data_IF_417882859583
#
_entry.id   IF_417882859583
#
_cell.length_a   1.000
_cell.length_b   1.000
_cell.length_c   1.000
_cell.angle_alpha   90.00
_cell.angle_beta   90.00
_cell.angle_gamma   90.00
#
_symmetry.space_group_name_H-M   'P 1'
#
loop_
_entity.id
_entity.type
_entity.pdbx_description
1 polymer ?
#
# COMPACT_ATOMS: atom_id res chain seq x y z
N UNK A 1 12.13 11.19 2.93
CA UNK A 1 11.24 11.22 3.54
C UNK A 1 11.72 11.16 5.43
N UNK A 2 11.99 10.12 5.76
CA UNK A 2 12.50 9.92 7.29
C UNK A 2 13.87 10.97 7.81
N UNK A 3 14.66 10.62 6.38
CA UNK A 3 15.57 12.28 6.62
C UNK A 3 15.16 13.56 6.29
N UNK A 4 14.15 13.60 5.93
CA UNK A 4 13.88 15.08 5.36
C UNK A 4 12.78 15.24 6.54
N UNK A 5 12.42 14.67 7.04
CA UNK A 5 11.39 15.36 8.78
C UNK A 5 12.13 15.58 9.94
N UNK A 6 13.48 15.10 10.01
CA UNK A 6 14.81 15.20 10.53
C UNK A 6 14.74 16.71 10.76
N UNK A 7 15.44 17.00 9.26
CA UNK A 7 15.94 17.58 9.11
C UNK A 7 15.09 19.41 8.96
N UNK A 8 13.84 18.98 8.58
CA UNK A 8 13.14 19.92 8.53
C UNK A 8 12.66 20.61 9.82
N UNK A 9 12.78 20.69 11.09
CA UNK A 9 12.78 21.14 12.72
C UNK A 9 13.94 22.23 12.82
N UNK A 10 15.01 22.03 12.29
CA UNK A 10 16.44 22.85 11.81
C UNK A 10 16.72 23.72 10.76
N UNK A 11 15.58 23.64 9.57
CA UNK A 11 15.71 24.07 8.77
C UNK A 11 15.03 25.54 8.56
N UNK A 12 15.28 26.94 8.23
CA UNK A 12 14.67 28.03 8.25
C UNK A 12 14.09 27.75 6.63
N UNK A 13 12.34 28.17 6.47
CA UNK A 13 12.08 27.68 5.09
C UNK A 13 11.44 26.51 5.00
N UNK A 14 11.48 25.44 5.59
CA UNK A 14 11.02 24.17 5.71
C UNK A 14 9.69 24.34 5.48
N UNK A 15 8.74 24.75 5.86
CA UNK A 15 7.50 24.83 5.88
C UNK A 15 6.83 25.04 4.32
N UNK A 16 7.58 25.61 3.64
CA UNK A 16 7.30 25.91 2.05
C UNK A 16 7.80 24.71 1.49
N UNK A 17 8.59 24.19 1.49
CA UNK A 17 8.57 22.57 0.82
C UNK A 17 7.58 21.68 1.53
N UNK A 18 6.94 21.76 2.85
CA UNK A 18 5.98 20.95 3.14
C UNK A 18 4.26 21.32 2.38
N UNK A 19 4.26 22.35 2.22
CA UNK A 19 3.26 22.82 1.23
C UNK A 19 3.60 22.79 -0.36
N UNK A 20 4.51 22.46 -0.47
CA UNK A 20 5.34 22.33 -2.21
C UNK A 20 4.54 20.70 -2.47
N UNK A 21 5.35 19.99 -1.32
CA UNK A 21 4.95 18.50 -1.45
C UNK A 21 3.66 18.14 -1.36
N UNK A 22 2.70 19.04 -0.50
CA UNK A 22 1.13 18.82 -0.22
C UNK A 22 0.17 19.14 -1.63
N UNK A 23 0.69 20.17 -2.24
CA UNK A 23 0.22 20.65 -3.30
C UNK A 23 0.87 20.15 -4.67
N UNK A 24 1.94 19.38 -4.81
CA UNK A 24 2.50 18.60 -6.35
C UNK A 24 1.88 17.26 -5.93
N UNK A 25 2.03 16.71 -4.58
CA UNK A 25 1.94 15.07 -4.34
C UNK A 25 2.84 14.41 -4.99
N UNK A 26 4.12 14.61 -4.11
CA UNK A 26 5.17 13.62 -4.82
C UNK A 26 4.54 11.89 -4.71
N UNK A 27 3.67 11.26 -4.38
CA UNK A 27 3.85 9.98 -4.50
C UNK A 27 3.87 9.31 -6.29
N UNK A 28 4.49 8.19 -6.24
CA UNK A 28 5.03 7.60 -7.18
C UNK A 28 3.59 6.60 -7.68
N UNK A 29 2.90 6.25 -6.46
CA UNK A 29 1.45 5.57 -6.57
C UNK A 29 0.83 5.82 -5.70
N UNK A 30 -0.33 7.05 -6.10
CA UNK A 30 -1.48 7.14 -5.20
C UNK A 30 -1.88 6.16 -4.56
N UNK A 31 -2.24 4.86 -4.82
CA UNK A 31 -2.64 4.31 -4.77
C UNK A 31 -2.65 3.12 -3.48
N UNK A 32 -1.37 3.19 -3.39
CA UNK A 32 -0.54 2.28 -2.30
C UNK A 32 0.15 3.41 -1.65
N UNK A 33 0.82 4.79 -1.41
CA UNK A 33 1.48 5.34 -0.88
C UNK A 33 0.90 6.03 0.20
N UNK A 34 0.99 6.03 1.50
CA UNK A 34 0.13 6.69 2.66
C UNK A 34 0.77 7.56 2.96
N UNK A 35 1.35 9.00 2.43
CA UNK A 35 1.91 10.21 2.97
C UNK A 35 0.86 11.17 3.67
N UNK A 36 -0.22 10.85 3.87
CA UNK A 36 -0.91 11.78 4.47
C UNK A 36 -0.49 12.41 6.18
N UNK A 37 -0.41 11.19 6.82
CA UNK A 37 -0.20 11.26 8.54
C UNK A 37 1.09 12.04 8.29
N UNK A 38 2.28 11.68 7.88
CA UNK A 38 3.39 12.02 7.76
C UNK A 38 3.72 13.35 7.10
N UNK A 39 2.94 14.12 6.29
CA UNK A 39 2.99 15.38 6.34
C UNK A 39 1.72 16.72 7.14
N UNK A 40 1.34 15.56 7.68
CA UNK A 40 0.09 16.47 8.74
C UNK A 40 1.12 16.59 9.98
N UNK A 41 2.25 15.44 10.87
CA UNK A 41 3.00 15.84 11.34
C UNK A 41 4.02 16.63 11.03
N UNK A 42 4.45 16.79 10.51
CA UNK A 42 5.37 17.88 9.85
C UNK A 42 4.81 19.12 10.47
N UNK A 43 3.49 19.29 9.49
CA UNK A 43 2.64 20.34 9.47
C UNK A 43 2.31 20.65 11.46
N UNK A 44 2.30 19.47 12.13
CA UNK A 44 2.00 19.96 13.63
C UNK A 44 3.55 20.43 14.40
N UNK A 45 4.65 19.32 13.69
CA UNK A 45 6.00 19.62 14.62
C UNK A 45 6.67 21.03 13.92
N UNK A 46 6.24 21.31 13.29
CA UNK A 46 6.50 22.80 12.35
C UNK A 46 5.77 24.11 12.85
N UNK A 47 4.62 23.46 13.74
CA UNK A 47 3.42 24.69 13.53
C UNK A 47 2.74 25.53 12.50
N UNK A 48 2.50 24.71 11.53
CA UNK A 48 1.91 25.12 10.24
C UNK A 48 0.64 25.69 10.20
N UNK A 49 0.23 26.86 9.48
CA UNK A 49 -1.10 26.92 9.59
C UNK A 49 -1.96 25.83 8.55
N UNK A 50 -3.28 25.86 8.56
CA UNK A 50 -3.96 24.86 7.50
C UNK A 50 -4.49 25.59 6.27
N UNK A 51 -4.55 27.22 6.50
CA UNK A 51 -5.00 28.10 5.12
C UNK A 51 -4.24 27.51 4.16
N UNK A 52 -2.76 27.83 3.78
CA UNK A 52 -2.64 27.20 2.50
C UNK A 52 -2.67 25.76 1.81
N UNK A 53 -2.68 24.68 2.86
CA UNK A 53 -3.02 23.75 2.17
C UNK A 53 -4.78 23.92 1.55
N UNK A 54 -5.60 24.08 2.51
CA UNK A 54 -7.34 24.31 1.82
C UNK A 54 -7.09 25.80 0.75
N UNK A 55 -6.25 26.22 0.32
CA UNK A 55 -6.43 27.17 -0.39
C UNK A 55 -5.94 26.16 -2.14
N UNK A 56 -5.14 25.28 -1.70
CA UNK A 56 -4.57 24.41 -2.76
C UNK A 56 -6.08 23.35 -3.54
N UNK A 57 -7.07 23.26 -2.57
CA UNK A 57 -7.98 22.57 -2.89
C UNK A 57 -9.68 23.36 -3.98
N UNK A 58 -9.30 24.71 -3.55
CA UNK A 58 -10.25 25.85 -4.21
C UNK A 58 -9.97 26.37 -5.69
N UNK A 59 -8.35 25.73 -6.06
CA UNK A 59 -8.29 26.34 -7.13
C UNK A 59 -9.10 26.09 -8.09
N UNK A 60 -9.52 26.92 -9.06
CA UNK A 60 -10.23 26.89 -10.29
C UNK A 60 -9.72 25.64 -11.03
N UNK A 61 -8.06 25.23 -11.21
CA UNK A 61 -7.89 24.65 -12.23
C UNK A 61 -8.61 23.02 -11.76
N UNK A 62 -8.99 22.43 -10.46
CA UNK A 62 -9.49 21.31 -10.12
C UNK A 62 -10.57 21.05 -10.86
N UNK A 63 -11.55 22.28 -11.66
CA UNK A 63 -12.23 21.82 -12.47
C UNK A 63 -12.26 21.46 -13.77
N UNK A 64 -10.63 21.75 -14.13
CA UNK A 64 -10.98 21.43 -15.42
C UNK A 64 -9.48 20.08 -15.82
N UNK A 65 -8.92 20.13 -14.74
CA UNK A 65 -7.64 19.15 -14.54
C UNK A 65 -8.28 17.52 -14.57
N UNK A 66 -8.36 16.84 -15.64
CA UNK A 66 -8.76 15.60 -15.30
C UNK A 66 -8.36 14.28 -14.39
N UNK A 67 -6.80 14.78 -13.46
CA UNK A 67 -6.21 14.49 -12.28
C UNK A 67 -6.79 14.38 -11.41
N UNK A 68 -8.20 12.98 -11.15
CA UNK A 68 -8.64 12.92 -10.04
C UNK A 68 -7.60 13.01 -8.82
N UNK A 69 -6.58 12.68 -8.56
CA UNK A 69 -5.33 12.55 -7.60
C UNK A 69 -5.08 13.75 -7.03
N UNK A 70 -5.49 15.14 -7.49
CA UNK A 70 -4.67 16.54 -7.55
C UNK A 70 -4.65 16.83 -6.05
N UNK A 71 -5.48 16.54 -5.62
CA UNK A 71 -6.14 17.27 -4.09
C UNK A 71 -6.73 15.55 -3.29
N UNK A 72 -6.10 14.77 -3.39
CA UNK A 72 -6.46 13.64 -2.45
C UNK A 72 -5.39 14.08 -1.23
N UNK A 73 -4.13 14.05 -1.71
CA UNK A 73 -2.68 14.36 -0.57
C UNK A 73 -3.44 15.65 0.84
N UNK A 74 -3.94 16.81 0.11
CA UNK A 74 -4.32 17.37 1.09
C UNK A 74 -5.33 17.16 1.64
N UNK A 75 -6.53 16.30 1.30
CA UNK A 75 -7.51 15.68 1.96
C UNK A 75 -6.72 15.10 2.95
N UNK A 76 -6.06 13.99 2.81
CA UNK A 76 -5.62 13.08 3.64
C UNK A 76 -4.40 13.58 4.44
N UNK A 77 -4.11 14.82 4.41
CA UNK A 77 -3.70 15.61 5.21
C UNK A 77 -4.12 16.46 6.37
N UNK A 78 -5.44 17.00 6.11
CA UNK A 78 -6.39 17.60 6.99
C UNK A 78 -7.21 16.41 7.76
N UNK A 79 -7.10 15.70 7.22
CA UNK A 79 -7.90 14.54 7.93
C UNK A 79 -7.11 13.85 9.19
N UNK A 80 -5.70 13.93 8.86
CA UNK A 80 -4.68 13.02 9.39
C UNK A 80 -4.55 14.39 10.92
N UNK A 81 -4.34 15.51 10.60
CA UNK A 81 -4.52 16.28 11.25
C UNK A 81 -6.01 16.89 12.41
N UNK A 82 -7.04 16.18 11.83
CA UNK A 82 -7.62 16.25 12.78
C UNK A 82 -7.82 15.17 13.67
N UNK A 83 -6.99 14.25 13.57
CA UNK A 83 -7.29 12.70 13.96
C UNK A 83 -5.67 13.14 15.16
N UNK A 84 -5.02 13.82 14.58
CA UNK A 84 -3.74 14.71 15.32
C UNK A 84 -3.68 16.01 16.73
N UNK A 85 -5.36 15.98 16.86
CA UNK A 85 -6.51 16.79 17.83
C UNK A 85 -6.24 18.39 17.03
N UNK A 86 -5.78 18.74 15.88
CA UNK A 86 -6.11 20.00 15.41
C UNK A 86 -7.39 19.69 14.65
N UNK A 87 -8.70 20.11 15.23
CA UNK A 87 -9.63 20.34 14.85
C UNK A 87 -10.20 21.38 14.25
N UNK A 88 -9.44 22.44 13.66
CA UNK A 88 -9.89 23.48 13.03
C UNK A 88 -9.48 23.08 11.67
N UNK A 89 -8.70 21.95 11.12
CA UNK A 89 -8.41 21.19 10.18
C UNK A 89 -9.92 20.46 9.45
N UNK A 90 -10.72 20.78 10.20
CA UNK A 90 -12.08 19.53 9.64
C UNK A 90 -13.04 21.03 9.07
N UNK A 91 -13.00 22.15 9.30
CA UNK A 91 -13.43 23.67 8.46
C UNK A 91 -13.28 23.39 6.87
N UNK A 92 -11.50 23.20 7.00
CA UNK A 92 -11.72 23.43 5.02
C UNK A 92 -12.63 21.92 4.57
N UNK A 93 -12.17 20.60 5.32
CA UNK A 93 -13.14 19.41 4.79
C UNK A 93 -14.30 19.60 4.67
N UNK A 94 -14.75 20.64 5.50
CA UNK A 94 -16.43 21.08 5.57
C UNK A 94 -16.77 21.38 4.23
N UNK A 95 -16.45 22.57 3.92
CA UNK A 95 -16.43 23.34 3.31
C UNK A 95 -16.16 23.06 1.84
N UNK A 96 -15.15 22.19 1.33
CA UNK A 96 -14.70 21.04 0.26
C UNK A 96 -16.04 20.57 -0.02
N UNK A 97 -16.26 19.85 0.87
CA UNK A 97 -17.65 18.57 0.56
C UNK A 97 -18.67 19.40 0.30
N UNK A 98 -19.11 20.55 0.42
CA UNK A 98 -20.30 21.30 0.38
C UNK A 98 -20.04 22.23 -1.23
N UNK A 99 -18.79 22.70 -1.56
CA UNK A 99 -18.41 23.25 -2.67
C UNK A 99 -17.69 23.42 -4.05
N UNK A 100 -16.46 22.21 -3.13
CA UNK A 100 -15.06 21.59 -4.29
C UNK A 100 -15.98 20.78 -5.25
N UNK A 101 -14.66 20.79 -6.03
CA UNK A 101 -15.17 20.03 -7.29
C UNK A 101 -15.03 18.13 -6.98
N UNK A 102 -13.87 17.78 -6.00
CA UNK A 102 -14.16 16.61 -5.78
C UNK A 102 -14.94 16.67 -4.17
N UNK A 103 -15.89 17.21 -4.06
CA UNK A 103 -16.70 16.91 -3.03
C UNK A 103 -16.66 15.72 -2.02
N UNK A 104 -16.90 14.21 -2.75
CA UNK A 104 -17.06 13.13 -3.07
C UNK A 104 -15.81 12.53 -1.89
N UNK A 105 -14.79 12.79 -2.43
CA UNK A 105 -13.23 12.62 -1.46
C UNK A 105 -13.23 12.93 -0.24
N UNK A 106 -13.40 14.66 0.07
CA UNK A 106 -13.89 15.11 1.16
C UNK A 106 -14.81 14.37 1.99
N UNK A 107 -16.04 14.32 1.54
CA UNK A 107 -16.78 13.11 2.23
C UNK A 107 -16.53 12.30 2.56
N UNK A 108 -15.97 11.32 2.03
CA UNK A 108 -15.63 10.62 2.16
C UNK A 108 -14.19 10.61 3.68
N UNK A 109 -13.71 11.29 3.43
CA UNK A 109 -12.00 12.14 4.39
C UNK A 109 -13.15 12.02 5.69
N UNK A 110 -14.40 12.61 5.95
CA UNK A 110 -14.61 13.35 7.02
C UNK A 110 -15.61 12.03 7.65
N UNK A 111 -16.53 11.12 6.53
CA UNK A 111 -16.96 10.17 7.62
C UNK A 111 -15.76 8.75 7.82
N UNK A 112 -14.41 8.99 7.44
CA UNK A 112 -13.34 7.87 7.74
C UNK A 112 -13.06 8.64 9.26
N UNK A 113 -13.37 9.75 9.36
CA UNK A 113 -12.86 10.10 11.01
C UNK A 113 -13.95 9.76 12.30
N UNK A 114 -15.32 9.07 11.40
CA UNK A 114 -15.87 8.53 12.74
C UNK A 114 -16.61 9.23 13.65
N UNK A 115 -16.79 10.27 13.13
CA UNK A 115 -16.93 11.58 14.11
C UNK A 115 -18.40 11.91 13.52
N UNK A 116 -19.60 11.89 14.20
CA UNK A 116 -20.82 12.26 13.64
C UNK A 116 -20.98 14.14 13.55
N UNK A 117 -20.54 14.69 15.10
CA UNK A 117 -20.20 15.81 14.86
C UNK A 117 -19.45 16.31 13.66
N UNK A 118 -18.37 16.16 13.08
CA UNK A 118 -17.63 16.45 11.86
C UNK A 118 -19.10 16.61 10.99
N UNK A 119 -19.84 15.81 10.34
CA UNK A 119 -20.70 15.85 9.26
C UNK A 119 -21.86 16.07 9.73
N UNK A 120 -22.06 17.39 10.40
CA UNK A 120 -23.85 17.71 10.96
C UNK A 120 -24.07 18.25 9.90
N UNK A 121 -25.35 18.54 8.80
CA UNK A 121 -26.04 18.98 8.21
C UNK A 121 -25.53 18.04 6.72
N UNK A 122 -24.61 17.38 6.56
CA UNK A 122 -24.34 16.82 5.03
C UNK A 122 -25.10 15.59 5.31
N UNK A 123 -25.84 14.70 5.97
CA UNK A 123 -27.10 14.14 5.28
C UNK A 123 -28.17 14.34 4.11
N UNK A 124 -28.27 16.04 4.29
CA UNK A 124 -28.72 16.39 3.41
C UNK A 124 -28.18 16.20 1.79
N UNK A 125 -26.74 16.60 2.21
CA UNK A 125 -26.18 16.62 0.62
C UNK A 125 -25.79 15.34 -0.06
N UNK A 126 -25.50 14.15 1.05
CA UNK A 126 -25.57 12.68 0.35
C UNK A 126 -27.24 12.40 0.06
N UNK A 127 -28.25 12.48 0.46
CA UNK A 127 -29.33 12.47 0.28
C UNK A 127 -30.00 13.33 -1.45
N UNK A 128 -28.89 14.38 -1.77
CA UNK A 128 -29.22 15.40 -3.24
C UNK A 128 -28.71 14.71 -3.85
N UNK A 129 -27.32 14.49 -3.52
CA UNK A 129 -26.02 14.34 -4.93
C UNK A 129 -25.75 12.63 -5.10
N UNK A 130 -25.74 11.84 -4.27
CA UNK A 130 -25.35 10.72 -4.32
C UNK A 130 -26.60 9.77 -5.15
N UNK A 131 -26.26 9.26 -6.17
CA UNK A 131 -26.96 8.46 -6.70
C UNK A 131 -27.04 7.04 -6.23
N UNK A 132 -27.79 5.81 -6.21
CA UNK A 132 -28.47 4.62 -5.23
C UNK A 132 -26.65 3.57 -5.40
N UNK A 133 -25.75 3.93 -6.76
CA UNK A 133 -24.79 3.25 -6.82
C UNK A 133 -23.43 3.59 -5.69
N UNK A 134 -23.52 4.66 -5.95
CA UNK A 134 -22.74 5.45 -5.20
C UNK A 134 -23.05 5.54 -3.83
N UNK A 135 -23.95 5.47 -3.32
CA UNK A 135 -24.43 5.78 -1.71
C UNK A 135 -24.53 4.18 -1.52
N UNK A 136 -24.76 3.02 -2.18
CA UNK A 136 -24.16 1.48 -1.98
C UNK A 136 -22.81 1.29 -1.91
N UNK A 137 -22.25 1.98 -2.53
CA UNK A 137 -20.46 1.98 -2.29
C UNK A 137 -20.18 2.97 -1.37
N UNK A 138 -20.40 3.75 -0.87
CA UNK A 138 -20.39 4.62 0.62
C UNK A 138 -20.70 3.45 1.44
N UNK A 139 -21.52 3.10 1.78
CA UNK A 139 -22.12 2.42 2.95
C UNK A 139 -21.67 0.48 3.22
N UNK A 140 -20.63 0.40 1.97
CA UNK A 140 -19.83 -0.94 1.87
C UNK A 140 -19.16 -0.97 2.88
N UNK A 141 -18.17 -0.31 3.64
CA UNK A 141 -17.53 -0.42 4.47
C UNK A 141 -17.96 -1.11 5.88
N UNK A 142 -16.80 -1.39 6.80
CA UNK A 142 -17.48 -1.48 8.36
C UNK A 142 -18.61 -0.79 9.00
N UNK A 143 -18.72 -0.87 10.24
CA UNK A 143 -19.96 -0.26 10.80
C UNK A 143 -19.27 1.21 11.21
N UNK A 144 -20.00 2.18 10.59
CA UNK A 144 -19.37 3.56 10.74
C UNK A 144 -20.55 4.50 12.09
N UNK A 145 -20.59 4.76 12.50
CA UNK A 145 -21.44 6.20 13.38
C UNK A 145 -21.53 6.92 12.63
N UNK A 146 -21.04 7.70 11.79
CA UNK A 146 -21.38 8.83 11.14
C UNK A 146 -22.74 8.17 10.07
N UNK A 147 -22.53 6.85 9.19
CA UNK A 147 -23.45 6.80 8.16
C UNK A 147 -24.48 5.95 9.06
N UNK A 148 -24.31 5.50 10.51
CA UNK A 148 -25.78 5.44 10.91
C UNK A 148 -26.45 6.26 11.63
N UNK A 149 -25.71 7.38 12.38
CA UNK A 149 -26.39 8.72 12.56
C UNK A 149 -27.06 9.18 11.37
N UNK A 150 -26.72 9.31 10.06
CA UNK A 150 -27.71 9.79 9.08
C UNK A 150 -28.43 8.80 8.73
N UNK A 151 -28.79 7.48 8.79
CA UNK A 151 -29.91 6.76 8.69
C UNK A 151 -30.81 6.62 9.61
N UNK A 152 -30.49 7.07 10.49
CA UNK A 152 -31.41 7.48 12.10
C UNK A 152 -32.38 8.18 10.92
N UNK A 153 -31.89 9.25 10.37
CA UNK A 153 -32.57 10.39 9.49
C UNK A 153 -32.96 10.53 8.50
N UNK A 154 -32.41 9.77 7.89
CA UNK A 154 -32.38 9.24 5.97
C UNK A 154 -32.92 8.49 5.32
N UNK A 155 -34.48 7.84 5.29
CA UNK A 155 -34.55 6.70 4.78
C UNK A 155 -33.71 5.90 3.76
N UNK A 156 -33.49 6.65 2.89
CA UNK A 156 -32.74 6.45 1.79
C UNK A 156 -31.63 5.71 1.81
N UNK A 157 -30.76 6.45 3.08
CA UNK A 157 -29.54 5.78 3.41
C UNK A 157 -29.47 4.61 4.52
N UNK A 158 -30.85 4.88 5.38
CA UNK A 158 -31.05 3.66 5.93
C UNK A 158 -31.78 2.46 5.26
N UNK A 159 -32.23 2.13 3.62
CA UNK A 159 -32.70 1.54 2.87
C UNK A 159 -31.12 1.01 2.44
N UNK A 160 -30.27 1.48 1.84
CA UNK A 160 -29.03 1.49 1.44
C UNK A 160 -28.20 0.78 2.39
N UNK A 161 -27.82 1.14 4.02
CA UNK A 161 -27.49 0.05 4.96
C UNK A 161 -28.43 -1.04 4.81
N UNK A 162 -29.63 -1.15 4.78
CA UNK A 162 -30.63 -2.53 4.84
C UNK A 162 -30.15 -3.28 3.44
N UNK A 163 -29.88 -2.89 1.82
CA UNK A 163 -29.23 -3.81 1.02
C UNK A 163 -27.91 -4.27 1.50
N UNK A 164 -27.10 -3.67 2.34
CA UNK A 164 -25.42 -4.16 2.42
C UNK A 164 -25.78 -5.62 2.61
N UNK A 165 -24.72 -6.38 1.74
CA UNK A 165 -24.77 -7.70 2.10
C UNK A 165 -24.16 -8.16 4.12
N UNK A 166 -25.11 -8.42 4.68
CA UNK A 166 -24.06 -8.71 5.89
C UNK A 166 -22.88 -9.26 6.12
N UNK A 167 -21.89 -8.39 6.48
CA UNK A 167 -20.37 -8.45 6.40
C UNK A 167 -19.92 -9.79 7.35
N UNK A 168 -20.17 -11.39 6.55
CA UNK A 168 -20.24 -12.54 7.63
C UNK A 168 -20.98 -13.27 6.37
N UNK A 169 -21.71 -13.09 5.71
CA UNK A 169 -21.84 -14.10 4.99
C UNK A 169 -21.03 -15.01 4.17
N UNK A 170 -20.43 -16.67 4.83
CA UNK A 170 -19.53 -17.35 4.33
C UNK A 170 -19.34 -17.03 3.14
N UNK A 171 -18.28 -16.46 2.03
CA UNK A 171 -18.02 -16.83 0.62
C UNK A 171 -18.75 -17.89 0.70
N UNK A 172 -20.31 -18.38 -0.18
CA UNK A 172 -20.84 -19.09 -0.73
C UNK A 172 -19.87 -20.29 -0.42
N UNK A 173 -19.99 -21.40 0.16
CA UNK A 173 -18.71 -21.95 0.06
C UNK A 173 -18.43 -22.52 -1.30
N UNK A 174 -17.10 -22.65 -1.62
CA UNK A 174 -17.24 -23.05 -3.54
C UNK A 174 -17.54 -24.02 -3.50
N UNK A 175 -19.08 -24.62 -3.65
CA UNK A 175 -19.37 -25.93 -3.17
C UNK A 175 -18.85 -26.33 -4.55
N UNK A 176 -17.44 -27.23 -4.14
CA UNK A 176 -16.79 -28.25 -4.76
C UNK A 176 -17.64 -28.96 -5.07
N UNK A 177 -18.43 -28.81 -6.43
CA UNK A 177 -19.22 -29.40 -6.94
C UNK A 177 -18.47 -31.50 -6.66
N UNK A 178 -19.22 -32.16 -6.16
CA UNK A 178 -18.75 -33.43 -5.88
C UNK A 178 -17.80 -34.16 -7.42
N UNK A 179 -16.64 -34.23 -6.81
CA UNK A 179 -15.73 -34.64 -7.89
C UNK A 179 -14.72 -33.37 -8.67
N UNK A 180 -14.79 -32.48 -8.03
CA UNK A 180 -13.65 -31.49 -8.57
C UNK A 180 -12.17 -31.84 -7.98
N UNK A 181 -12.33 -32.44 -6.74
CA UNK A 181 -10.95 -33.17 -6.12
C UNK A 181 -10.73 -34.70 -6.76
N UNK A 182 -11.32 -35.09 -7.93
CA UNK A 182 -11.76 -36.10 -8.34
C UNK A 182 -10.62 -36.28 -9.95
N UNK A 183 -10.77 -35.21 -10.47
CA UNK A 183 -10.46 -34.60 -11.84
C UNK A 183 -8.67 -34.86 -11.70
N UNK A 184 -8.30 -35.29 -12.39
CA UNK A 184 -6.70 -35.01 -13.04
C UNK A 184 -6.36 -34.05 -13.44
N UNK A 185 -4.31 -34.16 -12.67
CA UNK A 185 -3.93 -32.87 -13.50
C UNK A 185 -4.35 -32.61 -14.79
N UNK A 186 -4.33 -33.91 -15.93
CA UNK A 186 -4.16 -33.63 -17.22
C UNK A 186 -5.87 -33.06 -17.17
N UNK A 187 -6.59 -33.25 -16.92
CA UNK A 187 -8.06 -32.90 -16.49
C UNK A 187 -8.57 -31.51 -16.60
N UNK A 188 -7.62 -31.29 -15.45
CA UNK A 188 -7.77 -29.51 -14.83
C UNK A 188 -6.94 -28.76 -16.09
N UNK A 189 -5.73 -29.44 -16.50
CA UNK A 189 -5.19 -28.53 -17.51
C UNK A 189 -5.71 -28.18 -19.25
N UNK A 190 -6.16 -29.00 -19.38
CA UNK A 190 -7.76 -28.93 -20.45
C UNK A 190 -8.34 -28.55 -19.74
N UNK A 191 -9.03 -28.35 -18.72
CA UNK A 191 -10.40 -27.48 -18.50
C UNK A 191 -9.47 -25.96 -18.23
N UNK A 192 -7.83 -25.63 -18.29
CA UNK A 192 -7.13 -24.41 -18.28
C UNK A 192 -7.23 -23.70 -19.75
N UNK A 193 -7.02 -24.42 -20.68
CA UNK A 193 -6.29 -24.31 -21.96
C UNK A 193 -7.57 -24.15 -22.51
N UNK A 194 -9.22 -24.39 -22.41
CA UNK A 194 -10.14 -23.79 -22.78
C UNK A 194 -10.59 -22.43 -22.53
N UNK A 195 -9.95 -21.68 -21.26
CA UNK A 195 -10.26 -20.52 -21.11
C UNK A 195 -11.36 -19.69 -21.00
N UNK A 196 -12.26 -20.68 -20.33
CA UNK A 196 -13.89 -20.34 -20.15
C UNK A 196 -13.86 -20.31 -18.56
N UNK A 197 -15.23 -20.24 -18.12
CA UNK A 197 -15.07 -19.61 -16.29
C UNK A 197 -14.72 -20.49 -15.22
N UNK A 198 -14.35 -21.60 -16.02
CA UNK A 198 -14.44 -23.00 -15.13
C UNK A 198 -12.39 -23.26 -14.86
N UNK A 199 -11.73 -22.55 -15.68
CA UNK A 199 -10.41 -22.47 -16.10
C UNK A 199 -9.13 -21.68 -14.73
N UNK A 200 -10.17 -20.69 -14.45
CA UNK A 200 -9.57 -20.22 -13.41
C UNK A 200 -9.96 -21.05 -11.71
N UNK A 201 -10.36 -22.06 -11.65
CA UNK A 201 -10.71 -22.90 -10.58
C UNK A 201 -9.63 -23.74 -10.74
N UNK A 202 -9.23 -24.67 -12.22
CA UNK A 202 -8.90 -25.10 -12.53
C UNK A 202 -7.03 -25.15 -12.46
N UNK A 203 -6.52 -23.60 -12.74
CA UNK A 203 -5.64 -23.16 -11.90
C UNK A 203 -5.62 -22.98 -11.00
N UNK A 204 -6.05 -22.71 -10.11
CA UNK A 204 -6.12 -22.85 -8.56
C UNK A 204 -5.90 -24.02 -8.08
N UNK A 205 -7.00 -25.24 -8.69
CA UNK A 205 -6.65 -26.44 -8.03
C UNK A 205 -4.87 -27.35 -8.40
N UNK A 206 -4.61 -26.65 -9.80
CA UNK A 206 -3.15 -27.09 -10.07
C UNK A 206 -1.99 -26.56 -9.16
N UNK A 207 -2.26 -24.97 -8.86
CA UNK A 207 -1.75 -24.56 -7.85
C UNK A 207 -1.33 -24.98 -6.64
N UNK A 208 -2.66 -25.16 -6.60
CA UNK A 208 -2.65 -26.23 -4.75
C UNK A 208 -1.94 -27.40 -4.87
N UNK A 209 -2.50 -28.40 -5.96
CA UNK A 209 -1.44 -29.65 -5.73
C UNK A 209 -0.15 -29.53 -6.10
N UNK A 210 0.69 -28.33 -6.79
CA UNK A 210 1.92 -28.11 -6.87
C UNK A 210 1.88 -28.84 -8.21
N UNK A 211 1.18 -28.79 -8.79
CA UNK A 211 0.79 -29.78 -10.51
C UNK A 211 2.26 -29.30 -11.00
N UNK A 212 3.05 -29.67 -11.47
CA UNK A 212 4.31 -29.84 -12.97
C UNK A 212 3.54 -29.09 -13.98
N UNK A 213 2.38 -29.75 -14.66
CA UNK A 213 1.92 -29.05 -15.87
C UNK A 213 1.10 -27.52 -15.68
N UNK A 214 1.50 -26.94 -14.36
CA UNK A 214 1.21 -25.71 -14.24
C UNK A 214 2.03 -24.82 -14.38
N UNK A 215 3.41 -25.30 -14.43
CA UNK A 215 4.68 -24.76 -15.22
C UNK A 215 4.88 -24.94 -17.00
N UNK A 216 4.17 -25.70 -17.27
CA UNK A 216 3.90 -25.96 -18.64
C UNK A 216 2.80 -24.69 -19.14
N UNK A 217 1.55 -24.90 -18.38
CA UNK A 217 0.53 -23.58 -18.75
C UNK A 217 1.26 -22.50 -18.47
N UNK A 218 2.11 -21.85 -18.18
CA UNK A 218 2.70 -20.76 -17.67
C UNK A 218 3.83 -20.06 -18.87
N UNK A 219 4.48 -20.96 -19.48
CA UNK A 219 5.09 -20.82 -20.56
C UNK A 219 4.04 -20.82 -21.79
N UNK A 220 2.62 -21.52 -21.87
CA UNK A 220 1.43 -21.13 -23.05
C UNK A 220 1.46 -19.58 -22.73
N UNK A 221 0.83 -19.61 -21.22
CA UNK A 221 -0.17 -18.38 -20.54
C UNK A 221 0.38 -17.11 -20.73
N UNK A 222 1.77 -16.68 -20.14
CA UNK A 222 2.36 -15.51 -19.59
C UNK A 222 3.03 -14.83 -20.65
N UNK A 223 2.69 -15.35 -21.86
CA UNK A 223 3.61 -14.62 -22.55
C UNK A 223 2.72 -13.43 -23.17
N UNK A 224 1.10 -14.15 -23.47
CA UNK A 224 0.53 -13.39 -23.80
C UNK A 224 -0.47 -12.56 -22.67
N UNK A 225 0.56 -10.81 -22.48
CA UNK A 225 0.33 -10.00 -21.49
C UNK A 225 -0.83 -9.04 -22.30
N UNK A 226 -1.50 -8.44 -21.54
CA UNK A 226 -2.42 -8.87 -20.34
C UNK A 226 -3.76 -9.26 -20.66
N UNK A 227 -3.65 -10.90 -19.31
CA UNK A 227 -5.08 -12.16 -19.73
C UNK A 227 -4.97 -12.05 -18.62
N UNK A 228 -6.84 -12.36 -18.35
CA UNK A 228 -7.10 -12.50 -17.06
C UNK A 228 -6.55 -13.79 -16.50
N UNK A 229 -6.41 -14.90 -17.19
CA UNK A 229 -5.86 -16.13 -17.19
C UNK A 229 -4.85 -16.57 -16.76
N UNK A 230 -3.63 -15.39 -17.22
CA UNK A 230 -2.24 -15.23 -16.91
C UNK A 230 -2.25 -14.71 -15.49
N UNK A 231 -3.18 -13.97 -15.62
CA UNK A 231 -3.32 -13.22 -13.76
C UNK A 231 -3.48 -14.43 -12.47
N UNK A 232 -4.01 -15.65 -13.18
CA UNK A 232 -4.27 -16.81 -11.98
C UNK A 232 -2.87 -17.51 -12.14
N UNK A 233 -2.52 -17.89 -13.25
CA UNK A 233 -1.50 -18.22 -13.05
C UNK A 233 -0.39 -17.92 -12.18
N UNK A 234 -0.28 -16.42 -12.31
CA UNK A 234 0.77 -15.94 -11.31
C UNK A 234 0.83 -15.80 -10.08
N UNK A 235 -0.97 -15.91 -9.63
CA UNK A 235 -1.67 -15.93 -8.25
C UNK A 235 -1.47 -17.34 -7.69
N UNK A 236 -1.33 -18.23 -8.67
CA UNK A 236 -1.45 -19.70 -8.47
C UNK A 236 0.08 -20.24 -8.44
N UNK A 237 0.80 -19.59 -8.98
CA UNK A 237 2.39 -20.01 -8.89
C UNK A 237 3.44 -19.07 -7.76
N UNK A 238 3.13 -17.97 -7.54
CA UNK A 238 3.43 -17.17 -6.11
C UNK A 238 3.73 -18.60 -4.84
N UNK A 239 2.60 -19.15 -4.22
CA UNK A 239 2.97 -20.31 -3.35
C UNK A 239 3.12 -21.51 -3.93
N UNK A 240 3.85 -21.85 -5.21
CA UNK A 240 4.05 -23.46 -5.29
C UNK A 240 4.96 -23.94 -4.51
N UNK A 241 6.32 -23.06 -4.25
CA UNK A 241 7.24 -23.53 -3.28
C UNK A 241 8.56 -23.26 -4.26
N UNK A 242 9.73 -23.98 -3.71
CA UNK A 242 10.90 -24.41 -4.31
C UNK A 242 11.20 -25.41 -5.45
N UNK A 243 10.09 -26.10 -5.63
CA UNK A 243 10.10 -27.19 -6.53
C UNK A 243 10.09 -26.70 -7.97
N UNK A 244 9.73 -24.96 -7.77
CA UNK A 244 9.76 -24.70 -9.59
C UNK A 244 11.02 -24.30 -9.24
N UNK A 245 11.95 -24.06 -8.57
CA UNK A 245 13.61 -23.42 -9.18
C UNK A 245 14.00 -24.09 -10.37
N UNK A 246 14.30 -25.10 -10.73
CA UNK A 246 14.78 -25.52 -12.10
C UNK A 246 14.08 -24.85 -12.78
N UNK A 247 12.50 -24.78 -13.24
CA UNK A 247 12.15 -24.33 -14.03
C UNK A 247 12.21 -22.88 -14.21
N UNK A 248 12.06 -22.24 -12.96
CA UNK A 248 12.44 -20.53 -12.71
C UNK A 248 13.76 -20.38 -13.37
N UNK A 249 14.76 -21.25 -13.23
CA UNK A 249 16.28 -20.56 -13.76
C UNK A 249 16.09 -20.86 -15.46
N UNK A 250 15.82 -21.60 -15.69
CA UNK A 250 15.45 -21.49 -17.11
C UNK A 250 14.84 -20.08 -17.68
N UNK A 251 13.63 -20.32 -17.36
CA UNK A 251 12.79 -18.99 -17.40
C UNK A 251 13.67 -17.33 -17.35
N UNK A 252 14.09 -17.55 -16.34
CA UNK A 252 15.19 -15.97 -16.25
C UNK A 252 16.21 -16.27 -17.47
N UNK A 253 16.47 -17.17 -18.21
CA UNK A 253 17.45 -16.45 -19.26
C UNK A 253 16.47 -17.04 -20.54
N UNK A 254 15.51 -17.36 -21.01
CA UNK A 254 14.69 -17.99 -22.20
C UNK A 254 13.74 -16.56 -23.00
N UNK A 255 13.88 -15.74 -22.19
CA UNK A 255 13.35 -14.38 -23.10
C UNK A 255 11.93 -14.77 -24.00
N UNK A 256 11.13 -15.64 -23.00
CA UNK A 256 10.30 -16.23 -23.69
C UNK A 256 8.78 -15.91 -23.12
N UNK A 257 8.98 -14.68 -21.84
CA UNK A 257 7.37 -13.95 -21.69
C UNK A 257 7.57 -14.55 -19.73
N UNK A 258 8.27 -15.04 -19.61
CA UNK A 258 8.01 -15.77 -18.24
C UNK A 258 8.90 -14.99 -17.02
N UNK A 259 10.15 -14.08 -17.81
CA UNK A 259 11.01 -13.43 -16.65
C UNK A 259 10.74 -12.93 -15.40
N UNK A 260 9.44 -12.10 -15.19
CA UNK A 260 9.27 -11.40 -14.13
C UNK A 260 8.77 -12.55 -13.14
N UNK A 261 8.26 -14.00 -13.92
CA UNK A 261 7.82 -14.69 -12.67
C UNK A 261 8.89 -15.56 -12.29
N UNK A 262 9.57 -15.92 -13.43
CA UNK A 262 10.87 -16.28 -12.97
C UNK A 262 11.92 -15.34 -12.31
N UNK A 263 11.69 -14.56 -11.40
CA UNK A 263 12.41 -13.21 -10.78
C UNK A 263 11.83 -14.04 -9.47
N UNK A 264 10.29 -13.72 -9.62
CA UNK A 264 9.28 -13.26 -7.94
C UNK A 264 9.95 -14.75 -7.18
N UNK A 265 9.95 -16.00 -8.47
CA UNK A 265 9.95 -17.39 -7.67
C UNK A 265 11.47 -17.52 -6.86
N UNK A 266 12.33 -16.94 -7.47
CA UNK A 266 14.07 -16.59 -7.22
C UNK A 266 14.24 -15.85 -6.32
N UNK A 267 13.36 -14.78 -6.31
CA UNK A 267 13.45 -13.80 -5.22
C UNK A 267 12.75 -14.37 -3.98
N UNK A 268 11.92 -15.05 -3.48
CA UNK A 268 11.27 -15.80 -2.64
C UNK A 268 11.82 -17.32 -2.24
N UNK A 269 12.26 -17.97 -3.24
CA UNK A 269 12.51 -19.13 -3.05
C UNK A 269 14.23 -19.69 -3.28
N UNK A 270 14.73 -18.94 -4.23
CA UNK A 270 16.04 -18.65 -4.51
C UNK A 270 17.41 -19.36 -3.63
N UNK A 271 17.96 -19.72 -4.14
CA UNK A 271 19.54 -20.61 -3.41
C UNK A 271 20.25 -19.27 -3.58
N UNK A 272 21.86 -19.18 -2.84
CA UNK A 272 23.06 -18.40 -3.28
C UNK A 272 23.42 -18.57 -5.06
N UNK A 273 23.30 -19.66 -5.20
CA UNK A 273 23.08 -19.86 -6.93
C UNK A 273 23.03 -18.59 -7.70
N UNK A 274 21.54 -17.81 -7.38
CA UNK A 274 20.62 -17.09 -8.25
C UNK A 274 21.12 -15.91 -7.67
N UNK A 275 22.08 -15.61 -6.43
CA UNK A 275 22.41 -14.22 -6.35
C UNK A 275 23.03 -13.37 -7.58
N UNK A 276 23.59 -13.83 -8.28
CA UNK A 276 24.46 -12.90 -9.36
C UNK A 276 23.27 -12.20 -10.11
N UNK A 277 21.99 -13.39 -10.81
CA UNK A 277 21.17 -12.66 -11.41
C UNK A 277 20.34 -11.67 -10.77
N UNK A 278 19.94 -12.27 -9.63
CA UNK A 278 18.90 -10.68 -8.59
C UNK A 278 20.40 -9.73 -8.40
N UNK A 279 20.88 -10.01 -8.18
CA UNK A 279 22.53 -8.63 -7.90
C UNK A 279 22.08 -8.15 -9.35
N UNK A 280 22.19 -8.59 -10.73
CA UNK A 280 22.30 -7.93 -12.20
C UNK A 280 20.13 -7.06 -12.30
N UNK A 281 20.16 -7.76 -11.84
CA UNK A 281 18.08 -6.86 -12.08
C UNK A 281 17.81 -5.86 -10.87
N UNK A 282 18.91 -5.97 -9.89
CA UNK A 282 18.53 -5.08 -8.65
C UNK A 282 19.45 -3.56 -9.73
N UNK A 283 20.46 -3.97 -10.53
CA UNK A 283 21.28 -2.91 -10.49
C UNK A 283 20.44 -1.99 -11.85
N UNK A 284 19.69 -3.24 -12.57
CA UNK A 284 19.17 -2.23 -14.10
C UNK A 284 18.31 -2.12 -13.79
N UNK A 285 16.88 -2.40 -12.90
CA UNK A 285 16.44 -1.58 -12.09
C UNK A 285 16.42 -0.21 -11.72
N UNK A 286 17.22 -0.34 -10.16
CA UNK A 286 18.37 1.20 -10.29
C UNK A 286 18.38 1.82 -11.53
N UNK A 287 19.17 1.62 -12.65
CA UNK A 287 19.93 2.51 -13.17
C UNK A 287 18.47 3.02 -14.12
N UNK A 288 17.81 1.62 -14.41
CA UNK A 288 16.56 2.72 -15.14
C UNK A 288 15.06 3.49 -14.20
N UNK A 289 15.71 3.32 -12.99
CA UNK A 289 15.06 4.46 -11.74
C UNK A 289 13.54 3.03 -11.59
N UNK A 290 13.27 2.14 -11.93
CA UNK A 290 12.33 1.30 -12.32
C UNK A 290 12.57 0.22 -10.51
N UNK A 291 11.38 1.03 -9.69
CA UNK A 291 11.48 1.43 -8.44
C UNK A 291 10.51 -0.25 -8.42
N UNK A 292 9.57 -0.28 -8.83
CA UNK A 292 8.72 -1.45 -9.01
C UNK A 292 9.52 -2.43 -9.65
N UNK A 293 10.66 -2.77 -10.34
CA UNK A 293 11.21 -3.99 -10.63
C UNK A 293 12.23 -4.03 -9.80
N UNK A 294 12.31 -3.04 -8.95
CA UNK A 294 13.65 -3.27 -7.70
C UNK A 294 13.25 -4.08 -7.05
N UNK A 295 11.92 -4.32 -6.71
CA UNK A 295 11.14 -5.16 -5.36
C UNK A 295 11.65 -6.54 -5.39
N UNK A 296 10.99 -7.21 -5.82
CA UNK A 296 11.31 -8.51 -5.96
C UNK A 296 13.37 -9.14 -6.01
N UNK A 297 13.68 -8.47 -6.30
CA UNK A 297 15.91 -8.23 -6.43
C UNK A 297 15.69 -7.89 -4.35
N UNK A 298 15.24 -6.78 -4.49
CA UNK A 298 15.74 -6.34 -3.08
C UNK A 298 15.29 -7.50 -1.74
N UNK A 299 14.48 -8.34 -1.73
CA UNK A 299 13.78 -9.01 -0.88
C UNK A 299 14.15 -10.26 -1.20
N UNK A 300 14.60 -11.08 -2.44
CA UNK A 300 15.57 -12.00 -2.64
C UNK A 300 16.88 -12.09 -1.93
N UNK A 301 17.65 -10.77 -2.08
CA UNK A 301 18.95 -10.77 -1.63
C UNK A 301 18.94 -10.25 -0.42
N UNK A 302 17.77 -9.59 0.09
CA UNK A 302 17.89 -9.64 1.90
C UNK A 302 17.49 -11.21 2.56
N UNK A 303 16.80 -11.72 2.00
CA UNK A 303 16.34 -13.14 2.01
C UNK A 303 17.63 -13.92 2.51
N UNK A 304 18.49 -14.20 1.27
CA UNK A 304 20.04 -14.94 1.04
C UNK A 304 21.21 -14.11 1.45
N UNK A 305 20.86 -12.99 2.17
CA UNK A 305 21.90 -11.91 3.35
C UNK A 305 22.99 -11.74 2.17
N UNK A 306 22.88 -11.46 0.86
CA UNK A 306 23.51 -11.33 -0.01
C UNK A 306 24.57 -9.97 0.34
N UNK A 307 25.71 -9.99 1.20
CA UNK A 307 26.13 -8.58 1.57
C UNK A 307 26.70 -8.03 0.31
N UNK A 308 27.22 -8.22 -0.38
CA UNK A 308 27.40 -8.00 -1.79
C UNK A 308 26.13 -7.17 -2.48
N UNK A 309 25.31 -7.22 -2.36
CA UNK A 309 24.40 -6.18 -2.20
C UNK A 309 24.22 -4.85 -1.74
N UNK A 310 24.45 -5.21 -0.82
CA UNK A 310 24.40 -3.73 0.56
C UNK A 310 24.72 -2.27 -0.02
N UNK A 311 25.71 -2.21 -1.33
CA UNK A 311 25.76 -0.64 -2.23
C UNK A 311 24.40 -0.36 -2.81
N UNK A 312 23.72 -1.16 -3.56
CA UNK A 312 22.70 -0.63 -4.15
C UNK A 312 21.80 -1.42 -3.30
N UNK A 313 21.78 -1.76 -1.98
CA UNK A 313 20.40 -1.37 -1.61
C UNK A 313 20.68 -0.20 -0.65
N UNK A 314 21.69 0.37 0.11
CA UNK A 314 22.02 2.00 -0.18
C UNK A 314 21.49 3.16 -0.78
N UNK A 315 21.74 2.54 -2.00
CA UNK A 315 21.24 3.36 -3.53
C UNK A 315 19.60 3.43 -3.55
N UNK A 316 19.45 2.53 -3.14
CA UNK A 316 17.79 2.12 -3.27
C UNK A 316 16.70 2.80 -2.02
N UNK A 317 17.30 2.76 -1.10
CA UNK A 317 17.01 3.93 0.06
C UNK A 317 16.94 5.48 0.10
N UNK A 318 18.26 5.93 -0.50
CA UNK A 318 18.24 7.47 -1.24
C UNK A 318 17.79 7.53 -2.18
N UNK A 319 17.69 7.01 -3.03
CA UNK A 319 17.41 7.45 -4.28
C UNK A 319 15.94 7.13 -4.98
N UNK A 320 15.45 6.53 -4.34
CA UNK A 320 13.89 6.07 -4.23
C UNK A 320 12.92 7.16 -4.00
N UNK A 321 11.94 7.13 -4.69
CA UNK A 321 11.02 7.89 -4.72
C UNK A 321 9.91 7.05 -4.41
N UNK A 322 9.76 6.06 -4.47
CA UNK A 322 8.85 4.90 -4.48
C UNK A 322 8.32 4.52 -2.72
N UNK A 323 7.97 5.33 -2.05
CA UNK A 323 7.63 4.52 0.05
C UNK A 323 7.45 3.19 -0.32
N UNK A 324 6.65 2.75 -0.97
CA UNK A 324 6.36 1.32 -0.61
C UNK A 324 7.64 0.00 -1.06
N UNK A 325 8.40 0.84 -1.76
CA UNK A 325 9.52 -0.14 -1.68
C UNK A 325 10.67 0.22 -0.30
N UNK A 326 10.45 0.80 0.71
CA UNK A 326 11.39 1.14 1.77
C UNK A 326 11.67 0.04 2.44
N UNK A 327 10.33 -0.64 3.31
CA UNK A 327 10.42 -1.34 4.13
C UNK A 327 11.37 -2.79 3.43
N UNK A 328 11.42 -3.29 2.21
CA UNK A 328 11.53 -4.14 1.27
C UNK A 328 13.48 -3.92 1.67
N UNK A 329 13.61 -2.65 1.41
CA UNK A 329 14.72 -1.95 1.53
C UNK A 329 15.52 -2.43 2.93
N UNK A 330 14.71 -1.59 3.83
CA UNK A 330 15.35 -1.63 5.43
C UNK A 330 15.77 -2.73 6.41
N UNK A 331 14.45 -3.97 5.37
CA UNK A 331 14.19 -5.35 5.69
C UNK A 331 15.60 -6.16 5.13
N UNK A 332 15.86 -5.71 4.08
CA UNK A 332 17.36 -6.46 3.19
C UNK A 332 18.50 -5.82 3.70
N UNK A 333 18.59 -4.45 4.31
CA UNK A 333 19.29 -4.01 4.87
C UNK A 333 19.89 -4.48 6.50
N UNK A 334 18.83 -4.22 7.12
CA UNK A 334 18.86 -5.43 8.07
C UNK A 334 19.37 -6.66 8.46
N UNK A 335 19.01 -7.77 7.25
CA UNK A 335 19.28 -9.05 7.32
C UNK A 335 20.94 -8.85 6.69
N UNK A 336 21.40 -8.12 6.02
CA UNK A 336 22.67 -8.02 4.67
C UNK A 336 23.84 -7.25 5.53
N UNK A 337 23.38 -6.60 6.64
CA UNK A 337 24.39 -5.58 7.16
C UNK A 337 23.76 -4.68 8.50
N UNK A 338 23.35 -5.59 9.38
CA UNK A 338 22.71 -4.72 10.47
C UNK A 338 23.62 -3.54 11.03
N UNK A 339 25.02 -3.94 11.22
CA UNK A 339 25.33 -2.49 11.89
C UNK A 339 25.39 -1.30 10.92
N UNK A 340 25.67 -1.51 9.69
CA UNK A 340 25.55 -0.79 8.56
C UNK A 340 23.84 -0.07 8.72
N UNK A 341 22.74 -1.03 9.13
CA UNK A 341 21.38 -0.45 8.68
C UNK A 341 21.05 -0.35 10.07
N UNK A 342 21.73 -0.04 11.02
CA UNK A 342 21.12 0.91 12.34
C UNK A 342 21.48 2.53 12.06
N UNK A 343 21.61 3.30 10.87
CA UNK A 343 21.68 4.40 10.83
C UNK A 343 20.70 4.64 9.83
N UNK A 344 19.79 3.67 9.14
CA UNK A 344 18.77 3.62 8.21
C UNK A 344 17.62 3.49 9.24
N UNK A 345 17.66 2.15 10.50
CA UNK A 345 16.54 2.15 11.28
C UNK A 345 16.41 3.15 11.84
N UNK A 346 17.21 3.99 12.64
CA UNK A 346 17.26 5.26 13.02
C UNK A 346 16.30 6.26 12.48
N UNK A 347 17.00 6.29 10.90
CA UNK A 347 16.17 7.14 10.10
C UNK A 347 14.65 6.72 9.53
N UNK A 348 13.99 5.27 9.58
CA UNK A 348 13.04 5.07 9.77
C UNK A 348 11.86 5.31 11.06
N UNK A 349 12.30 5.19 11.70
CA UNK A 349 11.26 6.08 12.98
C UNK A 349 10.41 7.19 12.56
N UNK A 350 11.08 7.78 11.75
CA UNK A 350 10.33 9.04 10.76
C UNK A 350 9.84 9.35 9.60
N UNK A 351 9.74 8.07 9.23
CA UNK A 351 9.68 7.67 7.72
C UNK A 351 7.72 7.37 7.17
N UNK A 352 7.90 7.96 6.20
CA UNK A 352 6.10 7.59 5.85
C UNK A 352 5.50 6.38 5.83
N UNK A 353 6.47 5.85 5.48
CA UNK A 353 5.43 4.50 5.49
C UNK A 353 5.73 3.72 6.78
N UNK A 354 4.42 2.99 7.48
CA UNK A 354 3.92 2.79 8.47
C UNK A 354 5.31 1.19 8.56
N UNK A 355 5.24 0.34 7.41
CA UNK A 355 6.08 -0.86 7.45
C UNK A 355 7.52 -0.22 7.99
N UNK A 356 7.97 0.88 7.28
CA UNK A 356 9.55 1.17 7.73
C UNK A 356 9.50 1.85 9.33
N UNK A 357 8.47 2.57 9.98
CA UNK A 357 8.65 2.54 10.90
C UNK A 357 8.04 0.98 12.14
N UNK A 358 7.19 0.29 11.58
CA UNK A 358 7.38 -0.94 12.32
C UNK A 358 8.80 -1.73 12.50
N UNK A 359 9.56 -1.77 11.16
CA UNK A 359 10.70 -2.24 11.55
C UNK A 359 11.58 -1.37 12.50
N UNK A 360 11.28 -0.21 11.69
CA UNK A 360 12.77 0.60 12.82
C UNK A 360 12.49 0.80 14.23
N UNK A 361 10.98 0.55 15.01
CA UNK A 361 10.51 1.19 16.10
C UNK A 361 10.95 -0.78 16.71
N UNK A 362 11.48 -1.59 15.98
CA UNK A 362 11.61 -2.96 16.55
C UNK A 362 13.14 -3.61 16.31
N UNK A 363 14.03 -2.28 15.99
CA UNK A 363 15.44 -2.50 15.52
C UNK A 363 16.30 -1.33 15.89
N UNK A 364 16.04 -0.12 16.00
CA UNK A 364 16.68 0.98 16.20
C UNK A 364 17.74 0.91 17.31
N UNK A 365 18.79 1.46 17.38
CA UNK A 365 19.46 1.40 18.30
C UNK A 365 19.05 2.25 19.74
N UNK A 366 19.03 1.87 20.95
CA UNK A 366 18.57 2.88 21.86
C UNK A 366 18.84 4.12 22.35
N UNK A 367 18.95 5.24 21.95
CA UNK A 367 19.82 6.31 22.02
C UNK A 367 18.64 7.60 23.10
N UNK A 368 19.19 8.56 23.33
CA UNK A 368 18.31 9.06 24.01
C UNK A 368 17.23 9.74 22.56
N UNK A 369 17.84 10.04 21.56
CA UNK A 369 16.94 10.91 20.42
C UNK A 369 16.31 9.49 20.35
N UNK A 370 16.53 8.31 20.19
CA UNK A 370 15.35 7.20 19.68
C UNK A 370 14.19 6.73 20.81
N UNK A 371 14.69 7.44 22.24
CA UNK A 371 13.65 7.03 23.18
C UNK A 371 12.25 7.18 23.12
N UNK A 372 12.87 8.92 22.82
CA UNK A 372 11.68 9.91 22.68
C UNK A 372 10.95 9.73 21.14
N UNK A 373 11.64 9.62 20.55
CA UNK A 373 10.86 8.94 19.83
C UNK A 373 9.84 7.99 19.06
N UNK A 374 10.39 6.65 19.81
CA UNK A 374 9.64 5.54 20.46
C UNK A 374 8.39 6.03 21.14
N UNK A 375 8.07 6.64 22.39
CA UNK A 375 7.98 7.46 23.48
C UNK A 375 6.61 8.11 22.47
N UNK A 376 6.59 9.35 21.43
CA UNK A 376 6.04 9.71 20.46
C UNK A 376 4.99 8.84 19.95
N UNK A 377 5.72 7.74 19.13
CA UNK A 377 4.62 7.00 18.63
C UNK A 377 4.03 6.08 19.48
N UNK A 378 4.50 5.52 20.51
CA UNK A 378 3.45 5.00 21.20
C UNK A 378 1.83 5.38 21.63
N UNK A 379 2.26 6.74 21.96
CA UNK A 379 1.20 7.53 22.18
C UNK A 379 0.37 8.38 21.36
N UNK A 380 1.11 8.25 20.06
CA UNK A 380 0.55 8.75 18.49
C UNK A 380 -1.18 8.39 18.49
N UNK A 381 -2.21 8.62 18.53
CA UNK A 381 -3.43 7.90 18.44
C UNK A 381 -3.83 7.65 17.01
N UNK A 382 -3.14 8.37 16.22
CA UNK A 382 -3.21 7.88 14.56
C UNK A 382 -2.20 7.45 14.03
N UNK A 383 -1.50 6.91 14.86
CA UNK A 383 -0.56 5.82 14.04
C UNK A 383 -0.69 4.68 14.76
N UNK A 384 -0.62 3.39 13.15
CA UNK A 384 -1.40 2.00 12.95
C UNK A 384 -0.47 1.17 14.67
N UNK A 385 -1.22 0.72 14.69
CA UNK A 385 -1.90 -0.29 16.04
C UNK A 385 -0.69 -0.99 16.48
N UNK A 386 0.22 -1.88 15.22
CA UNK A 386 1.42 -2.44 15.09
C UNK A 386 2.53 -1.61 15.16
N UNK A 387 2.70 -0.38 14.56
CA UNK A 387 3.85 0.33 15.25
C UNK A 387 4.04 0.98 16.39
N UNK A 388 2.82 1.16 17.32
CA UNK A 388 2.64 1.79 18.43
C UNK A 388 2.61 0.55 19.79
N UNK A 389 2.63 -1.02 19.13
CA UNK A 389 2.97 -1.73 19.77
C UNK A 389 4.18 -2.18 20.17
N UNK A 390 4.96 -2.10 18.94
CA UNK A 390 5.66 -2.26 18.26
C UNK A 390 6.94 -1.11 19.65
N UNK A 391 6.52 0.05 19.38
CA UNK A 391 7.40 0.81 19.83
C UNK A 391 7.40 0.64 20.99
N UNK A 392 5.79 0.19 21.81
CA UNK A 392 5.56 -0.25 23.60
C UNK A 392 6.89 -0.77 24.19
N UNK A 393 6.65 -1.54 22.88
CA UNK A 393 7.86 -3.03 23.68
C UNK A 393 9.05 -2.68 23.65
N UNK A 394 9.85 -1.95 23.21
CA UNK A 394 10.90 -1.11 23.42
C UNK A 394 11.41 -0.55 24.30
N UNK A 395 10.14 -0.27 25.20
CA UNK A 395 10.32 1.15 25.88
C UNK A 395 9.91 0.52 27.46
N UNK A 396 9.80 -1.09 27.36
CA UNK A 396 10.13 -1.87 28.43
C UNK A 396 11.45 -2.31 28.64
#
# INVERSE_FOLDING_TARGET
MGRAARRAADKPGAGEYVFDCVRRDPRWDHQCEARGLYYARLVVDLELPTGPIAEHMFDSADHADPDDWRVQLALDVLADLVRLSRREAATPLREYAEDGAHWFDALDALVALRDPALTEGMDGLVDARYDDDALDSLVRGPDNPVIESWAARRPRIRAALARRPEAGRPRRPVTTKPGRSERTETELLEIARRRDDEAVAAIFELGRRRASVLLDLAEELLPQRPSRWGGAVCRALRDYGPEALPRARSWATSHNGCEDMALRILARYGTRQDIPLLMSELRDALHRRDWADAADPIEGLGRLRAGEAVPLLKTAWTESTYAYLRPRVLTALTRTAPHTAESYTVEGLWDCEEGVRGIAAQTAPLTSETRVRLQRLHHDTAEEADVRAAAAARLI
#
